data_IF_761991593508
#
_entry.id   IF_761991593508
#
_cell.length_a   1.000
_cell.length_b   1.000
_cell.length_c   1.000
_cell.angle_alpha   90.00
_cell.angle_beta   90.00
_cell.angle_gamma   90.00
#
_symmetry.space_group_name_H-M   'P 1'
#
loop_
_entity.id
_entity.type
_entity.pdbx_description
1 polymer ?
#
# COMPACT_ATOMS: atom_id res chain seq x y z
N UNK A 1 23.97 21.30 21.08
CA UNK A 1 23.38 20.12 21.90
C UNK A 1 22.88 20.20 23.27
N UNK A 2 21.98 20.82 23.89
CA UNK A 2 21.77 20.30 25.14
C UNK A 2 21.66 19.21 25.96
N UNK A 3 22.31 18.86 26.27
CA UNK A 3 22.02 17.36 27.88
C UNK A 3 20.32 17.52 27.68
N UNK A 4 19.37 18.20 27.30
CA UNK A 4 18.21 18.00 27.55
C UNK A 4 18.16 17.52 26.09
N UNK A 5 18.38 17.71 24.95
CA UNK A 5 17.86 17.25 23.81
C UNK A 5 18.42 16.20 23.42
N UNK A 6 19.83 15.51 23.93
CA UNK A 6 19.81 14.09 24.08
C UNK A 6 18.98 12.95 24.26
N UNK A 7 18.45 13.37 26.00
CA UNK A 7 17.28 12.57 26.55
C UNK A 7 15.71 12.51 26.13
N UNK A 8 15.90 13.79 25.25
CA UNK A 8 14.22 13.85 24.56
C UNK A 8 14.31 12.86 23.24
N UNK A 9 15.72 13.09 22.63
CA UNK A 9 15.74 12.14 21.67
C UNK A 9 16.24 10.54 21.77
N UNK A 10 16.56 9.89 23.01
CA UNK A 10 16.48 8.64 23.35
C UNK A 10 14.90 8.16 24.02
N UNK A 11 13.79 9.15 24.44
CA UNK A 11 12.99 8.99 24.59
C UNK A 11 11.79 8.80 23.60
N UNK A 12 11.93 9.77 22.79
CA UNK A 12 11.09 9.58 21.29
C UNK A 12 11.78 8.10 20.23
N UNK A 13 12.91 8.06 20.65
CA UNK A 13 13.30 6.57 19.40
C UNK A 13 12.92 5.33 19.94
N UNK A 14 13.26 5.55 21.76
CA UNK A 14 12.79 3.90 22.20
C UNK A 14 11.19 3.84 22.22
N UNK A 15 10.25 5.42 22.35
CA UNK A 15 8.27 4.92 22.04
C UNK A 15 8.01 3.98 20.52
N UNK A 16 8.85 4.76 20.08
CA UNK A 16 9.02 4.18 18.35
C UNK A 16 9.15 3.42 18.10
N UNK A 17 10.11 2.23 18.34
CA UNK A 17 10.66 0.66 18.48
C UNK A 17 9.14 0.15 19.00
N UNK A 18 8.92 0.84 20.49
CA UNK A 18 8.30 -0.30 21.23
C UNK A 18 6.73 -0.42 20.55
N UNK A 19 5.97 0.63 19.92
CA UNK A 19 5.04 0.95 18.96
C UNK A 19 5.19 -0.39 17.54
N UNK A 20 6.19 -0.01 17.12
CA UNK A 20 6.36 -0.77 15.46
C UNK A 20 6.56 -2.35 16.25
N UNK A 21 6.76 -2.27 17.25
CA UNK A 21 6.90 -4.37 17.81
C UNK A 21 5.79 -4.34 18.33
N UNK A 22 5.12 -3.93 18.52
CA UNK A 22 3.66 -3.98 19.81
C UNK A 22 2.42 -4.49 18.33
N UNK A 23 2.57 -3.90 17.01
CA UNK A 23 1.86 -3.32 15.52
C UNK A 23 2.70 -5.05 15.12
N UNK A 24 3.58 -4.83 14.95
CA UNK A 24 4.32 -6.09 14.24
C UNK A 24 3.88 -7.31 14.95
N UNK A 25 4.13 -7.47 16.24
CA UNK A 25 3.27 -8.57 17.37
C UNK A 25 1.87 -8.51 17.13
N UNK A 26 1.04 -7.59 16.73
CA UNK A 26 -0.51 -8.04 16.37
C UNK A 26 -0.72 -8.31 14.77
N UNK A 27 -0.09 -7.51 13.93
CA UNK A 27 0.14 -8.30 13.15
C UNK A 27 -0.06 -9.49 12.30
N UNK A 28 1.15 -10.45 13.15
CA UNK A 28 1.36 -11.21 12.91
C UNK A 28 0.51 -12.49 13.63
N UNK A 29 0.33 -12.22 15.06
CA UNK A 29 -0.75 -12.93 15.66
C UNK A 29 -2.01 -12.82 14.82
N UNK A 30 -2.56 -11.94 13.77
CA UNK A 30 -4.21 -12.22 13.12
C UNK A 30 -3.49 -12.61 11.98
N UNK A 31 -2.71 -12.59 11.49
CA UNK A 31 -2.44 -13.37 9.87
C UNK A 31 -2.09 -14.53 10.67
N UNK A 32 -1.47 -15.18 11.13
CA UNK A 32 -0.90 -16.65 11.92
C UNK A 32 -2.43 -17.08 12.15
N UNK A 33 -3.11 -16.45 13.12
CA UNK A 33 -4.28 -17.05 13.63
C UNK A 33 -5.65 -17.11 12.66
N UNK A 34 -5.54 -16.21 11.79
CA UNK A 34 -6.17 -16.47 10.45
C UNK A 34 -6.43 -18.25 9.62
N UNK A 35 -4.78 -17.80 9.48
CA UNK A 35 -3.98 -19.36 8.28
C UNK A 35 -4.23 -20.93 9.41
N UNK A 36 -4.38 -20.58 10.53
CA UNK A 36 -4.47 -22.11 11.88
C UNK A 36 -6.10 -21.99 11.65
N UNK A 37 -6.65 -21.08 12.09
CA UNK A 37 -8.39 -21.56 11.96
C UNK A 37 -8.48 -22.10 10.81
N UNK A 38 -7.86 -21.86 9.37
CA UNK A 38 -8.40 -22.12 8.18
C UNK A 38 -7.49 -23.92 7.35
N UNK A 39 -6.81 -24.09 8.58
CA UNK A 39 -5.88 -25.31 8.40
C UNK A 39 -6.40 -26.34 8.86
N UNK A 40 -7.07 -27.75 8.21
CA UNK A 40 -7.64 -28.71 9.00
C UNK A 40 -6.73 -29.39 9.68
N UNK A 41 -5.19 -29.54 10.18
CA UNK A 41 -4.45 -29.75 10.59
C UNK A 41 -4.66 -29.33 12.34
N UNK A 42 -5.15 -28.53 12.79
CA UNK A 42 -5.24 -27.86 13.88
C UNK A 42 -7.05 -28.53 14.64
N UNK A 43 -7.33 -29.15 13.77
CA UNK A 43 -8.78 -29.62 14.24
C UNK A 43 -9.37 -28.25 14.49
N UNK A 44 -10.99 -28.90 15.18
CA UNK A 44 -11.84 -27.97 15.63
C UNK A 44 -11.73 -27.33 16.95
N UNK A 45 -10.43 -27.34 17.07
CA UNK A 45 -10.20 -26.35 18.43
C UNK A 45 -9.67 -24.68 18.44
N UNK A 46 -10.26 -24.06 18.67
CA UNK A 46 -10.36 -22.95 18.51
C UNK A 46 -9.36 -22.60 19.51
N UNK A 47 -9.04 -22.80 20.57
CA UNK A 47 -8.07 -22.82 21.82
C UNK A 47 -6.94 -23.19 21.35
N UNK A 48 -6.55 -24.04 20.54
CA UNK A 48 -4.94 -24.71 19.93
C UNK A 48 -4.80 -23.42 19.01
N UNK A 49 -5.75 -23.29 18.11
CA UNK A 49 -5.09 -22.08 17.36
C UNK A 49 -4.55 -21.06 17.89
N UNK A 50 -5.37 -20.38 18.91
CA UNK A 50 -4.93 -19.36 19.78
C UNK A 50 -4.08 -18.97 20.50
N UNK A 51 -3.52 -20.24 20.98
CA UNK A 51 -2.16 -20.31 21.93
C UNK A 51 -0.89 -20.59 20.99
N UNK A 52 -1.31 -21.39 19.67
CA UNK A 52 -0.19 -21.53 18.53
C UNK A 52 0.31 -20.14 18.01
N UNK A 53 -0.82 -19.06 17.52
CA UNK A 53 -1.03 -18.10 16.83
C UNK A 53 0.00 -16.94 17.79
N UNK A 54 0.00 -16.77 19.23
CA UNK A 54 -0.29 -16.28 19.94
C UNK A 54 2.02 -16.45 20.69
N UNK A 55 2.16 -18.16 20.37
CA UNK A 55 3.34 -17.91 20.93
C UNK A 55 4.68 -18.03 19.81
N UNK A 56 3.91 -18.26 18.41
CA UNK A 56 4.84 -17.84 17.04
C UNK A 56 5.02 -16.61 16.95
N UNK A 57 3.40 -15.85 17.68
CA UNK A 57 3.88 -14.22 17.28
C UNK A 57 4.81 -13.41 18.02
N UNK A 58 5.27 -14.28 19.27
CA UNK A 58 5.10 -13.89 20.61
C UNK A 58 7.43 -13.76 20.49
N UNK A 59 7.20 -15.36 19.68
CA UNK A 59 8.53 -15.69 19.33
C UNK A 59 9.28 -14.63 17.72
N UNK A 60 8.51 -14.80 17.06
CA UNK A 60 8.87 -13.81 15.90
C UNK A 60 9.27 -11.90 16.08
N UNK A 61 8.58 -11.73 17.49
CA UNK A 61 8.85 -10.03 17.79
C UNK A 61 9.41 -10.20 18.74
N UNK A 62 10.23 -10.88 19.37
CA UNK A 62 11.38 -10.93 20.08
C UNK A 62 12.91 -11.43 19.30
N UNK A 63 12.30 -12.09 18.25
CA UNK A 63 13.46 -12.74 17.28
C UNK A 63 14.08 -12.10 16.49
N UNK A 64 13.17 -10.98 15.67
CA UNK A 64 13.38 -10.48 14.76
C UNK A 64 14.12 -8.86 14.86
N UNK A 65 15.22 -9.31 13.91
CA UNK A 65 15.72 -8.24 13.99
C UNK A 65 15.04 -6.59 13.13
N UNK A 66 15.45 -5.28 14.15
CA UNK A 66 14.77 -4.69 13.84
C UNK A 66 14.67 -3.50 12.67
N UNK A 67 15.79 -3.54 11.81
CA UNK A 67 15.51 -3.35 10.13
C UNK A 67 15.09 -4.46 9.39
N UNK A 68 14.75 -5.57 9.80
CA UNK A 68 13.51 -6.63 9.24
C UNK A 68 12.21 -6.07 9.95
N UNK A 69 12.08 -5.69 10.55
CA UNK A 69 10.77 -5.27 11.22
C UNK A 69 10.18 -4.77 10.53
N UNK A 70 11.12 -3.71 10.25
CA UNK A 70 10.78 -2.19 9.73
C UNK A 70 10.25 -2.45 8.35
N UNK A 71 11.61 -2.98 7.84
CA UNK A 71 11.38 -3.48 6.13
C UNK A 71 9.93 -3.93 6.01
N UNK A 72 10.00 -5.24 6.82
CA UNK A 72 8.56 -5.67 6.54
C UNK A 72 7.27 -5.20 6.65
N UNK A 73 7.19 -4.17 7.84
CA UNK A 73 6.02 -3.33 7.96
C UNK A 73 6.06 -2.02 7.11
N UNK A 74 7.25 -1.29 6.45
CA UNK A 74 7.48 0.20 6.10
C UNK A 74 6.84 -0.49 4.58
N UNK A 75 7.79 -1.79 3.51
CA UNK A 75 8.06 -1.41 2.43
C UNK A 75 6.22 -1.66 2.33
N UNK A 76 5.32 -2.62 2.53
CA UNK A 76 4.42 -2.69 2.16
C UNK A 76 2.98 -1.77 2.83
N UNK A 77 3.11 -0.85 3.63
CA UNK A 77 2.27 0.33 3.35
C UNK A 77 2.76 1.50 2.73
N UNK A 78 4.10 1.42 2.86
CA UNK A 78 4.64 2.72 1.72
C UNK A 78 4.40 2.34 -0.15
N UNK A 79 3.90 1.04 -0.26
CA UNK A 79 4.17 0.46 -1.51
C UNK A 79 2.17 0.70 -1.71
N UNK A 80 1.41 0.77 -0.56
CA UNK A 80 -0.14 0.90 -0.19
C UNK A 80 -0.22 2.24 -0.36
N UNK A 81 0.48 3.23 0.70
CA UNK A 81 0.17 4.56 0.48
C UNK A 81 0.70 5.01 -1.26
N UNK A 82 1.03 4.71 -1.85
CA UNK A 82 1.79 5.06 -3.05
C UNK A 82 0.53 4.94 -4.36
N UNK A 83 0.42 3.47 -4.23
CA UNK A 83 -0.56 2.63 -4.82
C UNK A 83 -2.12 3.52 -4.51
N UNK A 84 -2.43 3.81 -3.17
CA UNK A 84 -3.35 5.09 -3.03
C UNK A 84 -3.26 6.30 -3.48
N UNK A 85 -1.94 6.47 -3.18
CA UNK A 85 -1.59 8.06 -4.12
C UNK A 85 -2.12 8.58 -5.30
N UNK A 86 -1.64 7.25 -6.09
CA UNK A 86 -2.23 7.52 -7.72
C UNK A 86 -3.68 6.47 -8.34
N UNK A 87 -3.70 5.95 -7.53
CA UNK A 87 -5.50 5.08 -7.91
C UNK A 87 -6.08 6.16 -7.31
N UNK A 88 -6.41 6.43 -6.30
CA UNK A 88 -6.94 7.43 -6.07
C UNK A 88 -7.64 8.60 -7.25
N UNK A 89 -6.26 9.72 -7.42
CA UNK A 89 -6.79 10.98 -8.60
C UNK A 89 -7.12 10.46 -9.93
N UNK A 90 -7.09 9.04 -10.24
CA UNK A 90 -7.37 7.74 -11.52
C UNK A 90 -8.57 7.68 -11.41
N UNK A 91 -9.38 7.34 -10.14
CA UNK A 91 -10.92 7.13 -9.90
C UNK A 91 -11.61 8.10 -10.13
N UNK A 92 -11.20 9.74 -9.61
CA UNK A 92 -11.45 11.07 -9.41
C UNK A 92 -11.62 11.33 -10.67
N UNK A 93 -10.62 11.34 -11.92
CA UNK A 93 -10.79 11.63 -12.92
C UNK A 93 -11.56 10.68 -14.13
N UNK A 94 -11.87 9.69 -13.38
CA UNK A 94 -12.73 8.79 -14.40
C UNK A 94 -14.16 9.08 -14.05
N UNK A 95 -14.29 9.23 -12.49
CA UNK A 95 -15.67 10.11 -12.34
C UNK A 95 -15.90 11.22 -13.02
N UNK A 96 -15.08 12.05 -13.03
CA UNK A 96 -15.30 13.80 -13.87
C UNK A 96 -15.24 13.38 -15.37
N UNK A 97 -14.72 12.62 -16.16
CA UNK A 97 -15.05 12.00 -17.41
C UNK A 97 -16.02 11.89 -17.50
N UNK A 98 -16.61 11.32 -17.21
CA UNK A 98 -17.85 10.31 -16.88
C UNK A 98 -19.26 11.15 -16.68
N UNK A 99 -19.17 12.42 -15.62
CA UNK A 99 -20.07 13.33 -15.57
C UNK A 99 -20.17 14.37 -16.29
N UNK A 100 -18.68 14.22 -17.46
CA UNK A 100 -18.89 15.60 -18.02
C UNK A 100 -19.21 15.68 -19.66
N UNK A 101 -19.65 14.82 -19.97
CA UNK A 101 -20.19 14.28 -20.97
C UNK A 101 -19.02 14.71 -22.40
N UNK A 102 -17.66 14.71 -22.05
CA UNK A 102 -16.74 15.17 -22.86
C UNK A 102 -16.98 13.96 -23.87
N UNK A 103 -16.47 15.10 -25.30
CA UNK A 103 -15.83 14.05 -26.49
C UNK A 103 -15.28 12.76 -26.28
N UNK A 104 -14.97 11.60 -27.00
CA UNK A 104 -13.35 10.91 -27.11
C UNK A 104 -12.36 11.71 -27.27
N UNK A 105 -12.25 12.85 -27.81
CA UNK A 105 -11.10 13.38 -27.84
C UNK A 105 -10.39 14.06 -26.54
N UNK A 106 -11.92 14.73 -25.77
CA UNK A 106 -11.32 15.50 -24.40
C UNK A 106 -11.08 14.20 -24.07
N UNK A 107 -11.69 12.76 -23.64
CA UNK A 107 -10.88 12.13 -22.57
C UNK A 107 -9.84 11.63 -23.26
N UNK A 108 -9.53 11.54 -24.35
CA UNK A 108 -8.42 11.15 -24.10
C UNK A 108 -6.82 12.04 -23.96
N UNK A 109 -7.41 13.07 -24.24
CA UNK A 109 -6.19 14.48 -23.52
C UNK A 109 -6.35 14.24 -21.99
N UNK A 110 -7.20 14.29 -21.39
CA UNK A 110 -7.39 14.34 -20.13
C UNK A 110 -6.54 12.64 -19.57
N UNK A 111 -6.49 11.71 -19.91
CA UNK A 111 -5.52 10.75 -19.36
C UNK A 111 -4.37 10.73 -20.09
N UNK A 112 -4.29 11.71 -20.93
CA UNK A 112 -2.23 11.52 -21.57
C UNK A 112 -1.66 13.14 -20.41
N UNK A 113 -2.71 14.02 -20.18
CA UNK A 113 -2.27 14.61 -19.61
C UNK A 113 -1.90 13.83 -17.74
N UNK A 114 -2.82 13.18 -17.79
CA UNK A 114 -3.11 11.75 -16.31
C UNK A 114 -1.41 11.15 -16.77
N UNK A 115 -0.84 10.43 -17.65
CA UNK A 115 0.18 9.74 -17.92
C UNK A 115 1.13 10.30 -17.85
N UNK A 116 1.17 11.68 -18.34
CA UNK A 116 2.86 12.98 -18.41
C UNK A 116 2.52 13.48 -16.60
N UNK A 117 1.54 12.93 -16.14
CA UNK A 117 2.14 13.65 -14.48
C UNK A 117 2.61 13.00 -13.73
N UNK A 118 1.68 11.96 -13.83
CA UNK A 118 2.68 10.29 -13.52
C UNK A 118 4.08 9.83 -14.00
N UNK A 119 4.46 9.79 -15.68
CA UNK A 119 5.68 10.06 -16.05
C UNK A 119 6.58 11.08 -15.42
N UNK A 120 6.16 12.23 -15.16
CA UNK A 120 7.29 13.29 -14.24
C UNK A 120 7.23 13.23 -12.94
N UNK A 121 6.21 13.08 -12.14
CA UNK A 121 6.69 12.11 -10.80
C UNK A 121 7.55 11.19 -10.34
N UNK A 122 7.54 10.34 -11.90
CA UNK A 122 8.51 9.00 -11.66
C UNK A 122 9.96 9.23 -12.12
N UNK A 123 10.14 10.18 -13.63
CA UNK A 123 11.69 10.85 -13.13
C UNK A 123 11.72 11.68 -12.44
N UNK A 124 11.04 12.63 -11.33
CA UNK A 124 11.51 12.83 -10.34
C UNK A 124 12.31 12.08 -9.13
N UNK A 125 11.09 11.21 -8.53
CA UNK A 125 11.69 10.35 -7.97
C UNK A 125 12.96 9.34 -8.30
N UNK A 126 13.15 8.80 -9.60
CA UNK A 126 14.65 8.19 -9.93
C UNK A 126 15.84 9.66 -9.89
N UNK A 127 15.40 10.46 -10.57
CA UNK A 127 16.27 11.88 -10.40
C UNK A 127 16.94 11.94 -8.97
N UNK A 128 16.36 12.34 -8.03
CA UNK A 128 16.35 12.20 -6.80
C UNK A 128 17.08 11.46 -5.86
N UNK A 129 17.27 10.16 -6.34
CA UNK A 129 17.57 8.75 -5.79
C UNK A 129 16.92 8.59 -4.29
N UNK A 130 15.29 8.60 -4.98
CA UNK A 130 14.70 8.24 -3.73
C UNK A 130 14.21 6.45 -4.06
N UNK A 131 14.81 5.39 -3.48
CA UNK A 131 14.63 4.36 -3.56
C UNK A 131 12.72 3.69 -3.49
N UNK A 132 11.96 4.26 -4.16
CA UNK A 132 10.56 3.53 -4.45
C UNK A 132 10.88 2.39 -5.67
N UNK A 133 10.13 1.77 -5.23
CA UNK A 133 10.29 0.38 -6.08
C UNK A 133 10.05 0.99 -7.68
N UNK A 134 10.57 0.86 -8.42
CA UNK A 134 10.47 1.31 -9.59
C UNK A 134 8.87 0.09 -10.75
N UNK A 135 8.55 -1.07 -10.05
CA UNK A 135 7.98 -2.42 -10.60
C UNK A 135 6.36 -1.48 -10.24
N UNK A 136 6.01 -0.55 -8.69
CA UNK A 136 4.88 0.28 -8.57
C UNK A 136 4.54 1.11 -9.86
N UNK A 137 5.24 2.09 -10.76
CA UNK A 137 5.32 3.09 -11.55
C UNK A 137 5.17 2.32 -12.96
N UNK A 138 5.78 1.06 -12.94
CA UNK A 138 5.30 0.55 -14.20
C UNK A 138 4.31 -0.21 -14.05
N UNK A 139 3.57 -0.94 -12.82
CA UNK A 139 1.97 -0.99 -12.86
C UNK A 139 0.99 -0.25 -12.74
N UNK A 140 1.59 1.10 -12.56
CA UNK A 140 0.37 2.65 -12.73
C UNK A 140 0.21 2.22 -14.31
N UNK A 141 1.48 2.43 -14.67
CA UNK A 141 1.22 2.77 -16.35
C UNK A 141 0.83 1.97 -16.63
N UNK A 142 0.85 0.44 -16.93
CA UNK A 142 -0.13 -0.37 -17.66
C UNK A 142 -1.20 -0.51 -17.25
N UNK A 143 -1.64 -0.65 -15.81
CA UNK A 143 -3.15 0.13 -16.06
C UNK A 143 -3.57 1.69 -16.13
N UNK A 144 -3.09 2.63 -16.72
CA UNK A 144 -2.90 3.53 -17.19
C UNK A 144 -3.43 3.48 -18.91
N UNK A 145 -2.33 2.78 -19.62
CA UNK A 145 -2.45 2.38 -20.92
C UNK A 145 -3.67 1.50 -20.70
N UNK A 146 -4.25 0.44 -20.17
CA UNK A 146 -4.98 -0.34 -19.72
C UNK A 146 -6.67 0.85 -20.02
N UNK A 147 -6.55 1.42 -19.34
CA UNK A 147 -7.46 2.54 -19.31
C UNK A 147 -8.29 3.50 -20.05
N UNK A 148 -7.06 3.73 -21.07
CA UNK A 148 -6.98 4.48 -21.93
C UNK A 148 -7.47 3.78 -23.30
N UNK A 149 -6.92 2.10 -23.53
CA UNK A 149 -7.53 1.20 -24.55
C UNK A 149 -9.19 0.90 -24.46
N UNK A 150 -9.24 0.65 -22.85
CA UNK A 150 -10.63 0.07 -22.33
C UNK A 150 -11.55 1.73 -22.00
N UNK A 151 -11.08 2.47 -22.62
CA UNK A 151 -11.92 3.53 -22.11
C UNK A 151 -13.88 3.55 -23.30
N UNK A 152 -13.24 3.19 -24.13
CA UNK A 152 -14.83 2.54 -25.65
C UNK A 152 -15.16 1.94 -24.60
N UNK A 153 -14.98 0.68 -23.90
CA UNK A 153 -15.83 0.07 -23.22
C UNK A 153 -16.36 0.14 -21.60
N UNK A 154 -15.74 1.30 -20.97
CA UNK A 154 -16.38 1.70 -19.77
C UNK A 154 -17.30 2.41 -20.17
N UNK A 155 -17.48 3.60 -21.36
CA UNK A 155 -17.95 4.43 -21.68
C UNK A 155 -19.35 3.75 -22.14
N UNK A 156 -19.61 2.60 -22.81
CA UNK A 156 -20.35 1.20 -23.16
C UNK A 156 -21.16 0.86 -22.08
N UNK A 157 -20.69 0.43 -20.94
CA UNK A 157 -20.91 0.03 -19.99
C UNK A 157 -22.07 0.96 -19.35
N UNK A 158 -21.63 1.86 -18.89
CA UNK A 158 -22.16 3.28 -18.38
C UNK A 158 -23.22 3.89 -18.73
N UNK A 159 -23.31 4.09 -20.16
CA UNK A 159 -24.14 4.74 -20.87
C UNK A 159 -25.81 3.51 -21.21
N UNK A 160 -25.44 2.74 -20.57
CA UNK A 160 -26.66 1.02 -21.06
C UNK A 160 -27.41 1.23 -19.67
N UNK A 161 -26.88 1.97 -18.60
CA UNK A 161 -27.58 1.80 -17.21
C UNK A 161 -28.35 2.93 -17.25
N UNK A 162 -28.29 3.82 -17.70
CA UNK A 162 -29.50 5.04 -17.95
C UNK A 162 -30.61 4.91 -19.13
#
# INVERSE_FOLDING_TARGET
>A
MSPGDILQQYINFTDSFLMMRLLFFLLIFIVIHEILKRTPLIGTNKLNSLIISLLIAAMSSLYMKEESIANFIIVPYTTLGVILLFTLPMFLILLFIHKTALTENGRKVIWGIYALCIGYIWYSFNANGYYIDNDVFMIIAILIFILIVADKQINKLFKKKD
#
